data_IF_186087828195
#
_entry.id   IF_186087828195
#
_cell.length_a   1.000
_cell.length_b   1.000
_cell.length_c   1.000
_cell.angle_alpha   90.00
_cell.angle_beta   90.00
_cell.angle_gamma   90.00
#
_symmetry.space_group_name_H-M   'P 1'
#
loop_
_entity.id
_entity.type
_entity.pdbx_description
1 polymer ?
#
# COMPACT_ATOMS: atom_id res chain seq x y z
N UNK A 1 3.69 -19.35 -37.81
CA UNK A 1 3.59 -18.72 -36.75
C UNK A 1 3.10 -19.41 -35.34
N UNK A 2 4.30 -19.60 -34.66
CA UNK A 2 3.24 -20.21 -33.14
C UNK A 2 3.17 -19.56 -32.45
N UNK A 3 1.71 -19.10 -32.32
CA UNK A 3 0.75 -18.41 -31.45
C UNK A 3 0.56 -19.17 -30.12
N UNK A 4 0.84 -19.17 -29.48
CA UNK A 4 0.70 -19.94 -28.05
C UNK A 4 0.69 -18.37 -27.27
N UNK A 5 -1.28 -18.50 -26.82
CA UNK A 5 -1.12 -17.08 -26.19
C UNK A 5 -0.87 -16.65 -25.05
N UNK A 6 -1.53 -15.48 -24.59
CA UNK A 6 -1.07 -14.85 -23.29
C UNK A 6 -1.04 -15.80 -21.86
N UNK A 7 -2.30 -17.24 -22.29
CA UNK A 7 -2.32 -17.68 -21.23
C UNK A 7 -1.43 -18.60 -20.88
N UNK A 8 -0.42 -18.83 -21.98
CA UNK A 8 0.54 -20.15 -21.87
C UNK A 8 2.05 -19.33 -20.87
N UNK A 9 1.87 -17.92 -21.17
CA UNK A 9 2.83 -17.08 -20.24
C UNK A 9 2.24 -16.43 -19.25
N UNK A 10 1.23 -16.02 -18.62
CA UNK A 10 0.52 -16.45 -17.40
C UNK A 10 0.71 -17.64 -16.19
N UNK A 11 0.55 -18.72 -17.30
CA UNK A 11 0.90 -20.41 -16.28
C UNK A 11 2.26 -20.31 -15.53
N UNK A 12 3.46 -19.89 -16.76
CA UNK A 12 4.52 -20.01 -16.35
C UNK A 12 4.92 -19.05 -15.09
N UNK A 13 4.32 -17.83 -15.51
CA UNK A 13 4.07 -16.83 -14.24
C UNK A 13 4.16 -17.51 -13.28
N UNK A 14 2.94 -17.81 -12.60
CA UNK A 14 2.17 -18.29 -11.79
C UNK A 14 2.99 -19.50 -10.94
N UNK A 15 3.63 -20.79 -12.35
CA UNK A 15 4.36 -21.38 -11.40
C UNK A 15 5.88 -20.59 -10.71
N UNK A 16 6.17 -19.78 -11.19
CA UNK A 16 7.27 -19.15 -11.34
C UNK A 16 7.25 -18.26 -9.20
N UNK A 17 6.10 -17.86 -8.97
CA UNK A 17 5.45 -17.46 -8.27
C UNK A 17 5.86 -18.72 -6.97
N UNK A 18 4.74 -19.52 -7.76
CA UNK A 18 5.29 -21.01 -6.90
C UNK A 18 5.92 -21.42 -5.95
N UNK A 19 6.51 -21.57 -6.84
CA UNK A 19 8.71 -22.24 -6.71
C UNK A 19 9.27 -20.98 -6.17
N UNK A 20 9.23 -19.69 -5.88
CA UNK A 20 9.76 -18.80 -5.14
C UNK A 20 9.16 -18.82 -4.02
N UNK A 21 7.88 -19.40 -3.83
CA UNK A 21 7.61 -19.52 -2.32
C UNK A 21 7.69 -20.68 -1.50
N UNK A 22 7.75 -21.72 -2.62
CA UNK A 22 8.02 -23.31 -1.75
C UNK A 22 9.45 -23.02 -1.50
N UNK A 23 10.18 -22.48 -2.39
CA UNK A 23 11.84 -22.34 -1.99
C UNK A 23 11.87 -21.46 -0.74
N UNK A 24 11.37 -20.82 -0.45
CA UNK A 24 11.65 -20.23 0.99
C UNK A 24 12.42 -18.47 0.44
N UNK A 25 12.35 -18.42 -1.06
CA UNK A 25 13.08 -17.35 -1.63
C UNK A 25 12.50 -15.97 -1.14
N UNK A 26 13.11 -14.53 -0.52
CA UNK A 26 13.18 -13.74 0.02
C UNK A 26 13.30 -12.56 -1.19
N UNK A 27 12.69 -11.09 -1.43
CA UNK A 27 13.08 -10.24 -1.86
C UNK A 27 14.86 -10.21 -1.59
N UNK A 28 15.31 -9.70 -3.14
CA UNK A 28 16.55 -9.65 -3.12
C UNK A 28 17.52 -11.15 -3.89
N UNK A 29 16.89 -12.09 -3.70
CA UNK A 29 17.31 -13.52 -4.45
C UNK A 29 17.15 -13.73 -5.70
N UNK A 30 18.14 -14.25 -6.33
CA UNK A 30 18.15 -14.58 -7.74
C UNK A 30 17.52 -15.69 -8.06
N UNK A 31 16.65 -15.59 -9.19
CA UNK A 31 15.40 -16.65 -9.29
C UNK A 31 17.08 -17.46 -10.76
N UNK A 32 16.89 -18.68 -10.99
CA UNK A 32 17.94 -19.35 -12.06
C UNK A 32 18.02 -18.65 -13.30
N UNK A 33 19.07 -18.45 -14.11
CA UNK A 33 19.17 -18.21 -15.26
C UNK A 33 18.08 -18.53 -16.28
N UNK A 34 17.69 -17.47 -17.33
CA UNK A 34 16.75 -17.73 -18.12
C UNK A 34 17.11 -19.08 -18.76
N UNK A 35 17.87 -19.55 -19.21
CA UNK A 35 18.53 -20.41 -20.01
C UNK A 35 18.48 -22.14 -18.96
N UNK A 36 18.09 -22.25 -18.12
CA UNK A 36 17.86 -23.19 -16.71
C UNK A 36 16.45 -22.78 -17.00
N UNK A 37 15.96 -22.07 -16.55
CA UNK A 37 14.26 -21.92 -16.55
C UNK A 37 13.52 -22.30 -17.77
N UNK A 38 13.85 -22.01 -18.90
CA UNK A 38 13.26 -22.99 -20.09
C UNK A 38 13.48 -24.02 -20.39
N UNK A 39 14.34 -25.43 -19.74
CA UNK A 39 14.29 -26.50 -19.34
C UNK A 39 13.44 -27.16 -18.27
N UNK A 40 13.24 -26.07 -16.98
CA UNK A 40 12.06 -26.05 -15.95
C UNK A 40 10.95 -26.07 -16.08
N UNK A 41 10.83 -25.19 -16.77
CA UNK A 41 9.23 -24.73 -17.11
C UNK A 41 8.32 -25.26 -18.30
N UNK A 42 9.73 -26.29 -19.33
CA UNK A 42 9.33 -26.52 -20.38
C UNK A 42 8.68 -25.14 -21.46
N UNK A 43 9.40 -24.01 -21.50
CA UNK A 43 9.11 -23.16 -22.38
C UNK A 43 9.62 -22.98 -23.36
N UNK A 44 8.78 -22.33 -24.60
CA UNK A 44 9.87 -21.64 -25.56
C UNK A 44 10.00 -20.19 -25.12
N UNK A 45 11.28 -19.74 -25.64
CA UNK A 45 12.38 -18.53 -25.40
C UNK A 45 10.99 -17.04 -25.05
N UNK A 46 9.97 -17.29 -26.38
CA UNK A 46 9.23 -15.75 -26.03
C UNK A 46 8.32 -15.93 -25.03
N UNK A 47 7.85 -17.18 -24.66
CA UNK A 47 6.61 -17.17 -23.71
C UNK A 47 6.98 -17.27 -22.30
N UNK A 48 8.40 -17.90 -22.12
CA UNK A 48 9.31 -17.36 -20.63
C UNK A 48 9.15 -16.07 -20.26
N UNK A 49 9.94 -15.04 -21.25
CA UNK A 49 10.50 -13.68 -21.53
C UNK A 49 9.13 -12.82 -21.17
N UNK A 50 7.99 -13.56 -21.72
CA UNK A 50 6.78 -12.96 -21.36
C UNK A 50 6.35 -13.21 -19.81
N UNK A 51 6.05 -14.31 -19.60
CA UNK A 51 5.78 -14.33 -18.12
C UNK A 51 6.74 -13.40 -17.33
N UNK A 52 8.04 -13.75 -17.70
CA UNK A 52 9.10 -12.88 -17.08
C UNK A 52 8.24 -11.09 -16.75
N UNK A 53 8.83 -10.66 -17.93
CA UNK A 53 7.54 -9.06 -17.84
C UNK A 53 6.68 -8.88 -17.00
N UNK A 54 5.68 -9.89 -17.27
CA UNK A 54 4.46 -9.60 -16.28
C UNK A 54 4.89 -9.84 -15.16
N UNK A 55 5.88 -10.81 -14.58
CA UNK A 55 6.13 -10.29 -13.40
C UNK A 55 6.69 -9.03 -12.94
N UNK A 56 7.72 -8.65 -13.86
CA UNK A 56 8.20 -7.49 -13.35
C UNK A 56 7.49 -6.57 -13.20
N UNK A 57 6.34 -6.34 -14.29
CA UNK A 57 4.99 -5.09 -14.16
C UNK A 57 4.65 -5.84 -13.11
N UNK A 58 4.51 -6.44 -12.50
CA UNK A 58 3.37 -6.78 -10.95
C UNK A 58 4.27 -6.48 -10.11
N UNK A 59 5.76 -5.72 -10.57
CA UNK A 59 6.95 -5.74 -8.84
C UNK A 59 7.17 -7.30 -8.35
N UNK A 60 7.07 -8.61 -8.14
CA UNK A 60 7.42 -9.58 -8.50
C UNK A 60 8.83 -9.40 -8.39
N UNK A 61 9.46 -9.39 -9.81
CA UNK A 61 10.85 -9.62 -10.07
C UNK A 61 11.44 -7.72 -10.26
N UNK A 62 12.58 -7.78 -10.46
CA UNK A 62 13.27 -6.89 -11.48
C UNK A 62 14.39 -7.81 -12.08
N UNK A 63 14.87 -7.08 -13.18
CA UNK A 63 15.85 -7.45 -14.23
C UNK A 63 17.15 -6.81 -13.88
N UNK A 64 18.14 -7.67 -12.92
CA UNK A 64 19.90 -7.05 -12.79
C UNK A 64 20.05 -7.42 -14.26
N UNK A 65 20.39 -6.41 -15.46
CA UNK A 65 21.55 -6.04 -16.26
C UNK A 65 22.97 -6.85 -16.09
N UNK A 66 23.57 -7.22 -17.33
CA UNK A 66 24.97 -7.02 -17.38
C UNK A 66 25.26 -9.11 -17.00
N UNK A 67 26.70 -9.26 -17.22
CA UNK A 67 27.54 -10.83 -16.95
C UNK A 67 26.84 -11.18 -15.34
N UNK A 68 26.74 -12.66 -14.85
CA UNK A 68 25.96 -12.74 -13.80
C UNK A 68 24.22 -11.87 -13.21
N UNK A 69 23.87 -11.21 -14.29
CA UNK A 69 22.46 -10.57 -13.87
C UNK A 69 21.47 -11.54 -13.84
N UNK A 70 20.42 -11.14 -14.20
CA UNK A 70 18.80 -11.88 -14.53
C UNK A 70 17.93 -11.36 -13.10
N UNK A 71 16.84 -11.98 -13.56
CA UNK A 71 15.32 -11.91 -12.81
C UNK A 71 15.88 -12.06 -11.20
N UNK A 72 15.38 -11.06 -10.08
CA UNK A 72 15.85 -11.09 -8.93
C UNK A 72 14.22 -10.61 -8.25
N UNK A 73 13.88 -11.47 -6.90
CA UNK A 73 12.70 -11.93 -6.73
C UNK A 73 12.49 -10.31 -5.79
N UNK A 74 11.00 -9.46 -6.33
CA UNK A 74 11.25 -8.54 -5.10
C UNK A 74 10.09 -8.54 -4.29
N UNK A 75 9.69 -7.61 -3.57
CA UNK A 75 8.32 -7.39 -3.03
C UNK A 75 7.36 -6.63 -3.48
N UNK A 76 6.31 -6.91 -4.38
CA UNK A 76 5.63 -5.71 -5.27
C UNK A 76 4.80 -5.04 -4.16
N UNK A 77 5.37 -3.85 -4.31
CA UNK A 77 4.89 -2.37 -3.76
C UNK A 77 3.09 -2.51 -3.48
N UNK A 78 2.11 -1.62 -2.67
CA UNK A 78 1.06 -1.55 -2.99
C UNK A 78 0.73 -0.68 -3.65
N UNK A 79 1.54 0.28 -4.46
CA UNK A 79 1.37 0.91 -5.64
C UNK A 79 0.93 0.27 -6.59
N UNK A 80 0.77 -1.07 -7.09
CA UNK A 80 0.40 -1.67 -8.27
C UNK A 80 -1.10 -1.99 -7.95
N UNK A 81 -1.54 -2.49 -6.55
CA UNK A 81 -2.59 -2.51 -6.06
C UNK A 81 -3.86 -1.28 -6.42
N UNK A 82 -3.03 -0.08 -5.71
CA UNK A 82 -3.36 1.53 -6.24
C UNK A 82 -3.70 1.62 -7.55
N UNK A 83 -2.72 1.42 -8.54
CA UNK A 83 -2.82 1.54 -9.98
C UNK A 83 -4.00 0.53 -10.51
N UNK A 84 -4.35 -0.66 -10.53
CA UNK A 84 -5.32 -1.68 -10.37
C UNK A 84 -6.64 -1.02 -10.38
N UNK A 85 -7.09 -0.55 -8.84
CA UNK A 85 -7.99 -0.01 -8.15
C UNK A 85 -8.29 1.66 -8.79
N UNK A 86 -7.65 2.26 -9.44
CA UNK A 86 -7.82 3.48 -10.07
C UNK A 86 -8.66 3.56 -11.19
N UNK A 87 -7.80 2.72 -12.04
CA UNK A 87 -8.11 2.40 -13.48
C UNK A 87 -9.89 1.91 -13.11
N UNK A 88 -9.87 0.84 -12.26
CA UNK A 88 -11.52 0.50 -12.46
C UNK A 88 -12.30 1.73 -11.77
N UNK A 89 -11.39 2.43 -11.36
CA UNK A 89 -12.42 3.40 -10.19
C UNK A 89 -12.63 4.58 -11.51
N UNK A 90 -11.63 4.54 -12.68
CA UNK A 90 -11.59 5.69 -13.35
C UNK A 90 -13.23 5.11 -14.51
N UNK A 91 -12.53 3.73 -14.96
CA UNK A 91 -13.57 3.40 -16.00
C UNK A 91 -15.36 3.78 -15.15
N UNK A 92 -15.64 3.29 -14.04
CA UNK A 92 -16.83 3.22 -13.18
C UNK A 92 -17.36 4.80 -12.78
N UNK A 93 -16.36 5.56 -13.13
CA UNK A 93 -16.28 7.05 -13.38
C UNK A 93 -16.31 7.28 -11.50
N UNK A 94 -15.74 6.58 -10.77
CA UNK A 94 -15.77 6.73 -9.63
C UNK A 94 -15.61 8.16 -8.82
N UNK A 95 -15.77 8.66 -7.63
CA UNK A 95 -15.39 10.43 -7.14
C UNK A 95 -14.64 9.13 -6.06
N UNK A 96 -13.40 10.25 -5.94
CA UNK A 96 -12.76 10.24 -4.70
C UNK A 96 -13.38 10.10 -3.23
N UNK A 97 -14.63 10.05 -3.26
CA UNK A 97 -15.38 10.25 -1.51
C UNK A 97 -15.24 8.67 -1.45
N UNK A 98 -15.24 8.34 -2.49
CA UNK A 98 -16.01 6.71 -2.22
C UNK A 98 -14.19 5.58 -1.58
N UNK A 99 -13.10 6.53 -1.88
CA UNK A 99 -12.13 5.87 -0.90
C UNK A 99 -12.22 5.98 0.20
N UNK A 100 -12.46 7.09 0.86
CA UNK A 100 -13.32 7.85 2.17
C UNK A 100 -14.04 6.87 2.49
N UNK A 101 -15.20 6.40 1.86
CA UNK A 101 -15.81 5.58 2.85
C UNK A 101 -15.56 4.25 2.90
N UNK A 102 -14.02 3.53 2.26
CA UNK A 102 -13.89 2.55 2.42
C UNK A 102 -12.81 2.48 3.49
N UNK A 103 -12.05 3.70 3.53
CA UNK A 103 -10.99 3.97 4.64
C UNK A 103 -12.30 3.66 5.73
N UNK A 104 -13.34 4.57 6.30
CA UNK A 104 -13.85 4.97 6.99
C UNK A 104 -14.68 3.55 8.10
N UNK A 105 -14.89 2.68 6.64
CA UNK A 105 -15.45 1.26 6.92
C UNK A 105 -14.11 0.66 7.73
N UNK A 106 -13.05 0.45 7.15
CA UNK A 106 -12.27 -0.30 7.27
C UNK A 106 -10.77 -0.16 8.68
N UNK A 107 -10.55 1.06 8.59
CA UNK A 107 -9.09 2.02 9.29
C UNK A 107 -9.96 1.53 10.90
N UNK A 108 -11.06 1.67 11.49
CA UNK A 108 -11.11 1.76 12.79
C UNK A 108 -10.88 0.07 13.23
N UNK A 109 -11.46 -0.73 12.48
CA UNK A 109 -11.39 -2.12 12.76
C UNK A 109 -9.79 -2.63 12.45
N UNK A 110 -9.18 -2.25 11.71
CA UNK A 110 -7.66 -2.62 11.74
C UNK A 110 -6.84 -2.23 12.89
N UNK A 111 -7.52 -0.56 13.17
CA UNK A 111 -6.72 -0.23 14.30
C UNK A 111 -7.58 -1.15 15.90
N UNK A 112 -8.39 -1.49 15.92
CA UNK A 112 -8.52 -2.54 16.98
C UNK A 112 -8.17 -3.51 16.55
N UNK A 113 -7.74 -3.90 15.74
CA UNK A 113 -6.87 -5.60 15.60
C UNK A 113 -5.14 -5.05 15.78
N UNK A 114 -4.79 -3.89 15.52
CA UNK A 114 -3.29 -3.80 15.64
C UNK A 114 -3.48 -3.59 17.13
N UNK A 115 -4.47 -3.17 17.73
CA UNK A 115 -3.93 -2.91 19.29
C UNK A 115 -4.15 -4.37 20.58
N UNK A 116 -4.83 -5.26 19.72
CA UNK A 116 -4.35 -6.81 19.89
C UNK A 116 -3.60 -7.53 19.80
N UNK A 117 -2.65 -6.65 19.40
CA UNK A 117 -1.46 -7.94 18.01
C UNK A 117 -0.20 -6.79 18.28
N UNK A 118 -0.20 -5.94 18.42
CA UNK A 118 0.70 -5.13 17.95
C UNK A 118 2.00 -4.96 18.85
N UNK A 119 3.34 -5.54 18.44
CA UNK A 119 4.64 -5.73 19.12
C UNK A 119 5.82 -4.16 19.13
N UNK A 120 6.32 -4.40 20.00
CA UNK A 120 7.14 -3.24 20.65
C UNK A 120 7.69 -2.53 19.67
N UNK A 121 8.52 -3.13 18.36
CA UNK A 121 9.25 -2.48 17.16
C UNK A 121 8.19 -1.47 16.59
N UNK A 122 6.84 -1.85 16.46
CA UNK A 122 5.62 -1.00 15.65
C UNK A 122 5.20 -0.28 17.04
N UNK A 123 5.58 -0.21 17.55
CA UNK A 123 4.97 1.00 18.95
C UNK A 123 6.12 2.05 19.09
N UNK A 124 7.75 1.42 18.58
CA UNK A 124 8.35 2.61 18.56
C UNK A 124 8.06 3.41 16.84
N UNK A 125 8.32 2.61 16.00
CA UNK A 125 7.90 2.95 14.84
C UNK A 125 6.92 4.14 14.82
N UNK A 126 5.68 3.75 15.01
CA UNK A 126 4.64 4.73 15.64
C UNK A 126 5.15 6.21 16.47
N UNK A 127 5.66 6.05 17.39
CA UNK A 127 6.81 6.88 18.09
C UNK A 127 7.45 7.89 17.14
N UNK A 128 8.32 6.96 16.22
CA UNK A 128 9.08 8.33 15.35
C UNK A 128 8.07 9.10 14.48
N UNK A 129 6.69 8.31 13.41
CA UNK A 129 6.04 9.45 13.23
C UNK A 129 5.11 10.14 13.61
N UNK A 130 4.89 10.32 15.08
CA UNK A 130 4.91 11.02 16.14
C UNK A 130 5.64 11.82 15.75
N UNK A 131 6.70 12.05 16.84
CA UNK A 131 7.72 12.68 16.26
C UNK A 131 8.35 13.33 15.38
N UNK A 132 7.84 12.49 13.94
CA UNK A 132 8.08 13.55 12.86
C UNK A 132 7.27 14.69 12.90
N UNK A 133 5.59 14.43 12.75
CA UNK A 133 4.53 15.04 12.45
C UNK A 133 4.98 16.24 13.14
N UNK A 134 5.21 15.92 14.43
CA UNK A 134 5.71 17.17 15.78
C UNK A 134 6.34 18.32 15.04
N UNK A 135 7.45 17.82 15.04
CA UNK A 135 8.52 18.45 14.09
C UNK A 135 8.18 19.08 12.84
N UNK A 136 7.46 18.65 11.91
CA UNK A 136 7.35 18.94 10.38
C UNK A 136 5.81 19.86 10.91
N UNK A 137 5.66 19.94 11.56
CA UNK A 137 4.06 21.12 11.85
C UNK A 137 3.73 22.31 10.68
N UNK A 138 5.01 22.50 9.97
CA UNK A 138 5.27 24.10 9.06
C UNK A 138 5.50 23.79 7.79
N UNK A 139 6.42 21.75 7.62
CA UNK A 139 6.35 21.43 6.60
C UNK A 139 5.04 20.58 6.02
N UNK A 140 4.66 20.94 5.08
CA UNK A 140 3.82 20.35 4.92
C UNK A 140 3.67 18.88 3.90
N UNK A 141 4.89 18.34 3.26
CA UNK A 141 5.04 17.66 2.49
C UNK A 141 5.23 16.25 3.38
N UNK A 142 6.15 17.05 4.24
CA UNK A 142 7.01 16.13 5.18
C UNK A 142 5.84 15.66 6.42
N UNK A 143 4.44 16.44 6.79
CA UNK A 143 3.84 15.77 7.75
C UNK A 143 3.10 15.19 7.01
N UNK A 144 2.77 15.41 5.93
CA UNK A 144 1.55 14.08 4.55
C UNK A 144 2.43 13.05 5.03
N UNK A 145 3.42 12.73 4.46
CA UNK A 145 4.06 11.49 4.86
C UNK A 145 4.44 10.90 5.92
N UNK A 146 4.97 11.53 7.32
CA UNK A 146 4.71 11.26 8.41
C UNK A 146 3.20 10.48 8.56
N UNK A 147 2.67 11.36 8.30
CA UNK A 147 0.78 11.19 8.59
C UNK A 147 0.64 10.04 7.90
N UNK A 148 0.88 9.33 6.52
CA UNK A 148 0.36 8.41 5.93
C UNK A 148 1.75 7.21 6.53
N UNK A 149 2.48 7.27 7.14
CA UNK A 149 2.99 5.86 7.40
C UNK A 149 3.05 5.71 8.96
N UNK A 150 2.20 6.64 10.16
CA UNK A 150 1.49 5.99 10.89
C UNK A 150 0.44 5.55 10.64
N UNK A 151 -0.39 5.05 9.29
CA UNK A 151 -1.50 4.35 9.40
C UNK A 151 -0.89 3.44 9.03
N UNK A 152 0.13 3.41 7.37
CA UNK A 152 0.27 2.19 7.41
C UNK A 152 0.82 0.92 8.45
N UNK A 153 1.60 1.82 9.28
CA UNK A 153 2.50 0.84 10.26
C UNK A 153 0.81 0.60 10.92
N UNK A 154 0.00 1.00 11.64
CA UNK A 154 -1.36 0.33 12.35
C UNK A 154 -1.94 -0.48 10.94
N UNK A 155 -2.01 -0.22 10.14
CA UNK A 155 -2.33 -1.65 8.99
C UNK A 155 -1.30 -3.00 9.12
N UNK A 156 -0.30 -2.70 8.98
CA UNK A 156 0.96 -3.80 9.01
C UNK A 156 0.74 -4.56 10.60
N UNK A 157 0.34 -3.29 11.74
CA UNK A 157 0.48 -4.17 13.06
C UNK A 157 -0.62 -5.01 13.33
N UNK A 158 -1.82 -4.69 12.75
CA UNK A 158 -3.45 -5.29 12.65
C UNK A 158 -2.49 -7.30 12.37
N UNK A 159 -1.67 -7.35 11.50
CA UNK A 159 -1.25 -8.54 11.56
C UNK A 159 -1.95 -9.73 10.11
N UNK A 160 -2.75 -9.11 9.05
CA UNK A 160 -3.65 -8.92 8.16
C UNK A 160 -3.08 -8.41 7.00
N UNK A 161 -1.69 -9.10 6.38
CA UNK A 161 -1.30 -8.78 5.39
C UNK A 161 -1.91 -8.17 4.04
N UNK A 162 -3.39 -8.34 3.83
CA UNK A 162 -4.30 -7.78 2.99
C UNK A 162 -4.54 -6.82 2.92
N UNK A 163 -4.63 -5.97 4.55
CA UNK A 163 -5.18 -4.89 5.53
C UNK A 163 -4.01 -3.85 4.68
N UNK A 164 -2.59 -4.14 4.98
CA UNK A 164 -1.84 -3.29 4.94
C UNK A 164 -1.59 -3.23 3.88
N UNK A 165 -1.71 -4.22 2.42
CA UNK A 165 -2.05 -3.57 1.35
C UNK A 165 -3.38 -2.76 0.27
N UNK A 166 -4.14 -3.47 1.24
CA UNK A 166 -5.15 -2.08 0.87
C UNK A 166 -5.35 -0.77 1.78
N UNK A 167 -5.05 -0.53 3.26
CA UNK A 167 -4.19 0.78 3.67
C UNK A 167 -3.72 1.63 2.70
N UNK A 168 -2.52 0.78 2.57
CA UNK A 168 -0.83 1.70 1.90
C UNK A 168 -1.73 2.03 0.32
N UNK A 169 -2.74 1.39 -0.49
CA UNK A 169 -2.84 1.32 -1.81
C UNK A 169 -3.86 2.86 -1.63
N UNK A 170 -4.76 2.50 -0.94
CA UNK A 170 -5.52 3.64 -0.67
C UNK A 170 -5.02 5.40 -0.53
N UNK A 171 -4.43 5.32 0.76
CA UNK A 171 -3.23 6.24 1.32
C UNK A 171 -2.97 6.69 -0.03
N UNK A 172 -1.50 5.93 -0.78
CA UNK A 172 -1.07 6.41 -1.77
C UNK A 172 -2.41 7.34 -3.58
N UNK A 173 -3.18 6.45 -3.25
CA UNK A 173 -4.22 6.75 -3.71
C UNK A 173 -4.82 8.60 -3.37
N UNK A 174 -4.77 8.40 -1.84
CA UNK A 174 -5.43 10.04 -1.73
C UNK A 174 -4.00 10.85 -1.13
N UNK A 175 -2.77 10.74 -1.65
CA UNK A 175 -2.20 11.33 -1.37
C UNK A 175 -2.31 13.13 -1.34
N UNK A 176 -2.33 13.44 -0.06
CA UNK A 176 -3.22 15.42 -0.38
C UNK A 176 -2.78 16.12 -0.90
N UNK A 177 -0.97 15.67 -1.92
CA UNK A 177 -0.59 16.72 -2.95
C UNK A 177 -1.08 16.48 -4.09
N UNK A 178 -1.37 15.25 -4.64
CA UNK A 178 -1.71 14.90 -6.07
C UNK A 178 -3.53 15.43 -6.42
N UNK A 179 -4.31 15.13 -5.19
CA UNK A 179 -5.57 15.74 -4.98
C UNK A 179 -5.88 17.14 -4.70
N UNK A 180 -5.08 17.70 -3.81
CA UNK A 180 -5.34 19.09 -3.55
C UNK A 180 -6.29 19.37 -2.26
N UNK A 181 -6.09 18.35 -1.37
CA UNK A 181 -6.80 18.84 0.21
C UNK A 181 -5.59 19.37 0.95
N UNK A 182 -5.45 19.87 1.11
CA UNK A 182 -4.33 20.90 2.36
C UNK A 182 -5.03 20.69 3.72
N UNK A 183 -3.99 21.02 4.56
CA UNK A 183 -4.34 20.77 5.95
C UNK A 183 -3.78 22.03 6.55
N UNK A 184 -4.23 23.03 6.87
CA UNK A 184 -3.50 24.16 7.33
C UNK A 184 -2.72 23.75 9.05
N UNK A 185 -1.93 24.58 9.37
CA UNK A 185 -1.53 23.83 10.82
C UNK A 185 -2.36 23.41 11.49
N UNK A 186 -3.62 24.87 12.10
CA UNK A 186 -4.65 24.00 13.16
C UNK A 186 -5.11 22.81 12.95
N UNK A 187 -4.97 22.49 11.69
CA UNK A 187 -5.72 21.16 11.22
C UNK A 187 -4.71 19.76 11.26
N UNK A 188 -3.31 20.37 11.35
CA UNK A 188 -1.97 19.33 11.47
C UNK A 188 -1.90 18.97 13.10
N UNK A 189 -2.53 20.39 13.65
CA UNK A 189 -1.92 19.48 15.42
C UNK A 189 -3.52 19.14 15.73
N UNK A 190 -4.37 19.47 15.43
CA UNK A 190 -5.50 18.10 15.67
C UNK A 190 -5.04 16.98 15.17
N UNK A 191 -4.83 16.72 14.14
CA UNK A 191 -4.53 15.37 13.60
C UNK A 191 -3.42 14.89 14.40
N UNK A 192 -1.94 15.08 14.76
CA UNK A 192 -1.12 15.13 15.79
C UNK A 192 -1.98 14.20 16.82
N UNK A 193 -2.26 15.29 17.61
CA UNK A 193 -3.60 15.10 18.91
C UNK A 193 -4.25 13.76 18.59
N UNK A 194 -4.72 13.93 17.35
CA UNK A 194 -5.63 12.34 17.77
C UNK A 194 -4.66 11.41 17.33
N UNK A 195 -4.03 11.15 16.11
CA UNK A 195 -2.65 10.08 16.33
C UNK A 195 -1.58 9.52 17.59
N UNK A 196 -1.78 10.96 18.64
CA UNK A 196 -1.30 10.36 19.90
C UNK A 196 -1.91 9.89 21.05
N UNK A 197 -3.50 10.17 20.93
CA UNK A 197 -4.47 9.47 21.52
C UNK A 197 -4.70 7.77 21.19
N UNK A 198 -4.42 7.80 19.75
CA UNK A 198 -4.52 6.42 19.01
C UNK A 198 -3.59 5.65 19.30
N UNK A 199 -2.29 6.05 19.74
CA UNK A 199 -1.04 5.67 19.86
C UNK A 199 -0.80 5.30 21.26
N UNK A 200 -1.76 5.86 22.49
CA UNK A 200 -1.73 5.47 23.57
C UNK A 200 -2.95 4.24 24.10
N UNK A 201 -3.62 4.35 22.64
CA UNK A 201 -4.69 3.33 22.92
C UNK A 201 -3.75 1.90 22.92
N UNK A 202 -3.20 1.84 21.68
CA UNK A 202 -2.12 0.84 20.74
C UNK A 202 -1.28 0.50 22.26
N UNK A 203 -0.42 1.15 22.82
CA UNK A 203 0.41 1.12 24.02
C UNK A 203 -0.37 -0.03 25.28
N UNK A 204 -1.44 0.42 25.60
CA UNK A 204 -2.30 0.04 26.68
C UNK A 204 -2.99 -1.49 26.40
N UNK A 205 -2.80 -1.85 25.07
CA UNK A 205 -3.56 -2.55 24.57
C UNK A 205 -4.90 -3.02 24.47
N UNK A 206 -5.47 -1.46 24.37
CA UNK A 206 -7.49 -1.03 23.98
C UNK A 206 -7.67 -1.12 23.25
N UNK A 207 -7.94 -2.12 22.74
CA UNK A 207 -8.75 -2.47 21.11
C UNK A 207 -10.13 -1.45 21.33
N UNK A 208 -10.90 -1.36 21.77
CA UNK A 208 -12.34 -0.62 21.82
C UNK A 208 -11.77 0.82 21.45
N UNK A 209 -10.50 1.12 22.33
CA UNK A 209 -9.87 2.83 22.39
C UNK A 209 -9.59 3.14 21.30
N UNK A 210 -8.44 1.99 20.58
CA UNK A 210 -8.00 2.20 19.03
C UNK A 210 -8.89 2.24 17.82
N UNK A 211 -10.12 1.52 18.42
CA UNK A 211 -11.39 1.54 17.47
C UNK A 211 -11.87 3.11 17.16
N UNK A 212 -12.30 3.23 18.46
CA UNK A 212 -12.95 4.75 18.67
C UNK A 212 -11.98 5.95 18.79
N UNK A 213 -10.66 5.84 18.45
CA UNK A 213 -9.88 6.94 18.20
C UNK A 213 -9.86 7.09 16.90
N UNK A 214 -9.34 5.98 16.21
CA UNK A 214 -9.40 6.09 14.54
C UNK A 214 -10.63 6.26 14.36
N UNK A 215 -11.84 5.66 14.40
CA UNK A 215 -13.01 6.11 13.75
C UNK A 215 -13.19 7.69 13.97
N UNK A 216 -12.71 8.17 14.96
CA UNK A 216 -12.80 9.66 15.61
C UNK A 216 -12.06 10.35 14.66
N UNK A 217 -10.98 9.93 13.91
CA UNK A 217 -9.86 10.60 13.09
C UNK A 217 -10.52 10.65 11.92
N UNK A 218 -10.71 9.34 11.19
CA UNK A 218 -11.37 9.34 9.99
C UNK A 218 -12.51 10.46 9.94
N UNK A 219 -13.57 10.27 10.41
CA UNK A 219 -15.05 11.06 10.41
C UNK A 219 -14.70 12.19 10.39
N UNK A 220 -13.28 12.88 11.54
CA UNK A 220 -13.14 14.03 11.70
C UNK A 220 -12.69 14.51 9.85
N UNK A 221 -11.61 13.61 9.22
CA UNK A 221 -11.10 13.88 8.19
C UNK A 221 -12.45 14.18 7.35
N UNK A 222 -13.29 13.07 7.23
CA UNK A 222 -14.27 13.01 6.15
C UNK A 222 -15.17 14.73 6.38
N UNK A 223 -15.48 15.00 7.38
CA UNK A 223 -16.26 16.13 7.54
C UNK A 223 -15.55 17.55 7.14
N UNK A 224 -14.35 17.39 7.11
CA UNK A 224 -12.97 18.82 6.93
C UNK A 224 -12.98 18.26 5.32
N UNK A 225 -13.63 17.30 4.94
CA UNK A 225 -12.69 17.42 3.48
C UNK A 225 -14.25 17.45 2.89
N UNK A 226 -15.39 17.43 3.43
CA UNK A 226 -16.62 17.62 2.86
C UNK A 226 -16.88 18.96 2.85
N UNK A 227 -16.09 19.55 3.83
CA UNK A 227 -16.94 21.09 4.26
C UNK A 227 -15.88 21.85 3.58
N UNK A 228 -14.35 21.40 3.16
CA UNK A 228 -13.50 22.47 2.51
C UNK A 228 -13.63 22.06 1.18
N UNK A 229 -12.93 20.80 0.81
CA UNK A 229 -12.97 20.50 -0.44
C UNK A 229 -14.31 19.84 -1.09
N UNK A 230 -15.68 20.13 -1.06
CA UNK A 230 -16.66 18.82 -1.86
C UNK A 230 -16.00 18.78 -3.23
N UNK A 231 -15.63 19.64 -4.19
CA UNK A 231 -15.42 19.65 -5.22
C UNK A 231 -14.31 18.14 -6.29
N UNK A 232 -13.30 18.69 -4.81
CA UNK A 232 -12.09 17.12 -5.02
C UNK A 232 -12.82 16.25 -4.61
N UNK A 233 -13.86 15.87 -3.62
CA UNK A 233 -14.34 14.72 -3.59
C UNK A 233 -15.35 14.00 -4.36
N UNK A 234 -15.75 14.88 -5.33
CA UNK A 234 -16.74 14.32 -6.25
C UNK A 234 -15.86 14.49 -7.58
N UNK A 235 -14.25 15.14 -7.96
CA UNK A 235 -13.42 14.41 -8.71
C UNK A 235 -13.40 12.74 -9.12
N UNK A 236 -13.68 12.65 -10.53
CA UNK A 236 -13.18 11.36 -11.00
C UNK A 236 -12.12 11.24 -11.01
N UNK A 237 -11.68 9.47 -10.19
CA UNK A 237 -11.04 9.39 -10.17
C UNK A 237 -9.92 9.12 -11.06
N UNK A 238 -8.51 9.40 -11.17
CA UNK A 238 -8.11 9.22 -12.78
C UNK A 238 -6.79 8.06 -12.22
N UNK A 239 -6.52 6.86 -13.34
CA UNK A 239 -5.42 6.35 -13.61
C UNK A 239 -4.35 7.29 -14.04
N UNK A 240 -3.61 7.53 -12.72
CA UNK A 240 -2.18 8.04 -12.50
C UNK A 240 -1.11 6.81 -13.26
N UNK A 241 -0.28 7.03 -14.25
CA UNK A 241 0.26 5.59 -14.22
C UNK A 241 1.86 5.66 -13.45
#
# INVERSE_FOLDING_TARGET
MSDRPPKAAMLIAQRIVQDVVRSGMRPGDLLPPERAMLAEYDAGRGTLREALRLLEFQGVISLKPGPGGGPVVQSPPAEHLGSTLTLLMQLNQAPYRVIVEVRAALEPMISRLAAERIAAPALTELGTTIEAMRSDLDDRDAFLESNRRFHDVIARASGNVLFAYIVESLLGILDGTAIGIDYPRKRRVAILKAHELILDALRRADPEAAEAGMRAHIEAYNHYAQQHFPEVLEETITWAG
#
